data_IF_864218153950
#
_entry.id   IF_864218153950
#
_cell.length_a   1.000
_cell.length_b   1.000
_cell.length_c   1.000
_cell.angle_alpha   90.00
_cell.angle_beta   90.00
_cell.angle_gamma   90.00
#
_symmetry.space_group_name_H-M   'P 1'
#
loop_
_entity.id
_entity.type
_entity.pdbx_description
1 polymer ?
#
# COMPACT_ATOMS: atom_id res chain seq x y z
N UNK A 1 -0.93 8.14 30.79
CA UNK A 1 0.74 8.08 30.62
C UNK A 1 1.26 6.81 29.92
N UNK A 2 0.84 5.61 30.69
CA UNK A 2 1.52 4.26 30.27
C UNK A 2 0.64 3.27 29.23
N UNK A 3 -0.51 4.04 28.76
CA UNK A 3 -0.89 3.42 27.52
C UNK A 3 -0.44 3.83 25.77
N UNK A 4 0.48 5.36 26.03
CA UNK A 4 1.01 6.15 25.28
C UNK A 4 2.47 5.65 24.76
N UNK A 5 3.21 4.40 26.47
CA UNK A 5 4.47 4.65 26.28
C UNK A 5 4.60 3.18 25.53
N UNK A 6 3.77 2.58 25.80
CA UNK A 6 3.45 1.24 25.25
C UNK A 6 3.14 1.03 23.90
N UNK A 7 2.22 2.04 23.54
CA UNK A 7 2.41 2.26 21.71
C UNK A 7 3.24 2.69 20.79
N UNK A 8 3.98 4.01 21.62
CA UNK A 8 5.65 4.33 21.17
C UNK A 8 6.63 2.61 20.86
N UNK A 9 6.59 1.97 21.57
CA UNK A 9 7.52 0.77 22.01
C UNK A 9 7.41 -0.16 21.17
N UNK A 10 5.95 -0.47 20.68
CA UNK A 10 5.41 -1.26 19.80
C UNK A 10 5.60 -0.49 18.54
N UNK A 11 5.45 0.69 18.11
CA UNK A 11 5.42 1.40 16.65
C UNK A 11 7.12 0.95 16.62
N UNK A 12 8.22 1.65 17.35
CA UNK A 12 9.22 1.52 17.22
C UNK A 12 10.47 0.36 17.20
N UNK A 13 9.33 -0.65 18.05
CA UNK A 13 9.49 -2.37 16.96
C UNK A 13 9.40 -2.54 15.82
N UNK A 14 8.20 -2.38 15.36
CA UNK A 14 7.94 -2.64 14.00
C UNK A 14 8.70 -1.62 13.01
N UNK A 15 9.16 -0.56 13.23
CA UNK A 15 10.38 0.15 12.26
C UNK A 15 11.70 -0.54 12.70
N UNK A 16 12.57 -0.94 13.80
CA UNK A 16 13.22 -1.98 13.42
C UNK A 16 13.43 -3.39 12.58
N UNK A 17 12.20 -3.41 12.58
CA UNK A 17 11.51 -4.71 11.54
C UNK A 17 11.88 -4.18 9.85
N UNK A 18 11.96 -2.95 9.55
CA UNK A 18 12.12 -2.81 8.48
C UNK A 18 13.54 -2.78 7.87
N UNK A 19 14.62 -2.52 9.41
CA UNK A 19 16.16 -2.34 8.83
C UNK A 19 16.68 -3.88 8.90
N UNK A 20 16.04 -4.52 9.78
CA UNK A 20 16.43 -5.89 10.11
C UNK A 20 15.39 -6.82 8.82
N UNK A 21 15.09 -6.55 8.41
CA UNK A 21 14.39 -7.46 7.65
C UNK A 21 12.89 -8.82 8.31
N UNK A 22 13.33 -8.67 9.60
CA UNK A 22 12.05 -9.32 10.33
C UNK A 22 10.83 -9.64 10.22
N UNK A 23 10.46 -10.82 10.21
CA UNK A 23 9.13 -11.17 9.84
C UNK A 23 8.13 -11.80 10.38
N UNK A 24 8.03 -11.77 11.84
CA UNK A 24 7.24 -12.44 12.35
C UNK A 24 6.24 -13.11 12.00
N UNK A 25 5.00 -12.45 11.47
CA UNK A 25 4.00 -13.16 10.55
C UNK A 25 3.90 -14.19 9.91
N UNK A 26 3.90 -15.12 9.76
CA UNK A 26 3.69 -16.05 8.83
C UNK A 26 2.42 -16.49 7.89
N UNK A 27 2.77 -16.69 7.30
CA UNK A 27 1.39 -16.80 6.29
C UNK A 27 0.72 -18.77 6.99
N UNK A 28 -0.23 -18.70 7.23
CA UNK A 28 -0.42 -20.46 7.71
C UNK A 28 -1.45 -21.49 6.69
N UNK A 29 -1.29 -20.51 5.22
CA UNK A 29 -2.12 -21.32 4.31
C UNK A 29 -0.57 -22.45 3.63
N UNK A 30 -1.17 -23.60 3.65
CA UNK A 30 -0.49 -24.63 3.55
C UNK A 30 0.78 -24.55 2.34
N UNK A 31 0.08 -23.90 1.10
CA UNK A 31 1.37 -24.01 -0.23
C UNK A 31 2.00 -22.80 0.12
N UNK A 32 1.22 -21.56 0.76
CA UNK A 32 1.90 -19.82 0.95
C UNK A 32 2.96 -20.01 2.32
N UNK A 33 4.28 -19.52 1.55
CA UNK A 33 5.70 -19.34 2.29
C UNK A 33 6.19 -17.77 2.64
N UNK A 34 4.84 -17.27 2.72
CA UNK A 34 4.88 -15.62 2.77
C UNK A 34 5.00 -15.45 4.54
N UNK A 35 5.61 -14.21 4.60
CA UNK A 35 5.66 -13.84 5.79
C UNK A 35 5.74 -12.13 5.97
N UNK A 36 5.27 -11.49 7.06
CA UNK A 36 4.97 -9.93 6.84
C UNK A 36 5.84 -9.59 8.54
N UNK A 37 5.92 -8.24 7.95
CA UNK A 37 6.68 -7.36 9.08
C UNK A 37 5.33 -7.05 10.59
N UNK A 38 3.80 -7.12 9.67
CA UNK A 38 3.06 -6.67 10.89
C UNK A 38 2.29 -7.35 11.02
N UNK A 39 1.14 -8.03 11.39
CA UNK A 39 -0.06 -8.09 11.79
C UNK A 39 -0.89 -7.45 10.96
N UNK A 40 -1.14 -6.66 10.65
CA UNK A 40 -2.18 -5.87 9.61
C UNK A 40 -1.86 -6.42 8.45
N UNK A 41 -0.59 -6.58 7.90
CA UNK A 41 -0.07 -7.33 6.19
C UNK A 41 0.11 -8.32 6.46
N UNK A 42 -0.15 -9.38 7.44
CA UNK A 42 -0.53 -10.80 7.23
C UNK A 42 -2.24 -11.13 6.93
N UNK A 43 -3.05 -10.12 7.83
CA UNK A 43 -4.40 -9.74 8.05
C UNK A 43 -4.49 -9.62 6.41
N UNK A 44 -4.07 -8.57 6.05
CA UNK A 44 -4.46 -8.24 4.45
C UNK A 44 -4.27 -9.31 3.33
N UNK A 45 -3.03 -10.16 3.30
CA UNK A 45 -2.12 -10.95 2.93
C UNK A 45 -3.43 -11.94 2.90
N UNK A 46 -4.16 -12.54 3.84
CA UNK A 46 -4.83 -13.42 4.04
C UNK A 46 -6.49 -13.69 3.14
N UNK A 47 -6.41 -12.34 3.20
CA UNK A 47 -7.84 -11.93 1.81
C UNK A 47 -6.89 -12.34 0.46
N UNK A 48 -6.01 -12.82 0.30
CA UNK A 48 -5.84 -13.26 -1.21
C UNK A 48 -6.23 -14.78 -1.16
N UNK A 49 -5.93 -15.33 0.15
CA UNK A 49 -6.78 -16.78 -0.25
C UNK A 49 -7.92 -17.14 0.10
N UNK A 50 -8.76 -16.36 0.60
CA UNK A 50 -10.04 -15.96 0.64
C UNK A 50 -10.73 -15.73 -0.18
N UNK A 51 -10.06 -14.59 -1.33
CA UNK A 51 -11.05 -13.39 -1.56
C UNK A 51 -11.89 -12.46 -1.04
N UNK A 52 -11.81 -12.73 -0.05
CA UNK A 52 -12.36 -11.49 1.21
C UNK A 52 -12.22 -10.17 0.38
N UNK A 53 -13.41 -9.31 0.05
CA UNK A 53 -12.55 -8.08 -0.26
C UNK A 53 -14.11 -6.67 0.20
N UNK A 54 -13.64 -6.35 2.05
CA UNK A 54 -14.49 -5.65 2.69
C UNK A 54 -15.09 -4.22 1.93
N UNK A 55 -13.46 -3.69 1.44
CA UNK A 55 -13.71 -2.33 1.19
C UNK A 55 -14.62 -1.90 -0.31
N UNK A 56 -15.57 -1.55 0.10
CA UNK A 56 -16.64 -1.64 -1.50
C UNK A 56 -16.41 0.14 -1.74
N UNK A 57 -16.38 0.19 -3.12
CA UNK A 57 -16.68 1.25 -3.53
C UNK A 57 -17.57 2.64 -3.21
N UNK A 58 -17.55 3.34 -2.89
CA UNK A 58 -18.85 4.24 -2.28
C UNK A 58 -19.86 4.89 -3.53
N UNK A 59 -18.93 4.87 -4.47
CA UNK A 59 -20.26 5.11 -5.81
C UNK A 59 -21.13 3.86 -6.31
N UNK A 60 -22.26 4.48 -5.84
CA UNK A 60 -23.26 3.64 -6.50
C UNK A 60 -23.59 3.02 -8.05
N UNK A 61 -23.21 3.73 -8.36
CA UNK A 61 -22.83 3.44 -10.55
C UNK A 61 -21.70 2.48 -10.17
N UNK A 62 -20.87 1.76 -9.51
CA UNK A 62 -19.23 1.15 -9.42
C UNK A 62 -19.59 -0.33 -8.10
N UNK A 63 -19.89 -1.21 -8.39
CA UNK A 63 -19.73 -2.36 -7.45
C UNK A 63 -18.44 -3.03 -7.48
N UNK A 64 -17.07 -2.34 -7.55
CA UNK A 64 -15.71 -2.70 -6.89
C UNK A 64 -15.41 -2.93 -6.00
N UNK A 65 -14.92 -3.69 -5.37
CA UNK A 65 -14.69 -4.13 -3.57
C UNK A 65 -13.08 -4.76 -3.65
N UNK A 66 -12.51 -3.76 -2.60
CA UNK A 66 -11.45 -4.37 -2.64
C UNK A 66 -10.45 -4.90 -0.92
N UNK A 67 -9.45 -5.24 -1.40
CA UNK A 67 -8.62 -6.36 0.32
C UNK A 67 -8.24 -5.24 0.90
N UNK A 68 -8.10 -3.96 0.29
CA UNK A 68 -7.24 -3.11 1.83
C UNK A 68 -8.20 -1.69 1.36
N UNK A 69 -8.14 -0.87 2.67
CA UNK A 69 -8.18 0.79 1.96
C UNK A 69 -7.34 1.86 1.35
N UNK A 70 -6.06 1.28 1.30
CA UNK A 70 -5.27 1.50 0.58
C UNK A 70 -5.68 1.66 -0.85
N UNK A 71 -5.70 0.34 -1.16
CA UNK A 71 -6.64 -0.24 -2.69
C UNK A 71 -7.41 0.82 -3.16
N UNK A 72 -8.81 0.80 -1.97
CA UNK A 72 -9.64 1.43 -2.27
C UNK A 72 -9.73 2.64 -2.38
N UNK A 73 -8.96 3.64 -1.93
CA UNK A 73 -8.50 5.19 -1.66
C UNK A 73 -8.13 5.77 -3.41
N UNK A 74 -6.65 4.63 -3.89
CA UNK A 74 -6.71 4.50 -4.90
C UNK A 74 -7.35 4.47 -5.85
N UNK A 75 -8.11 3.47 -6.03
CA UNK A 75 -9.64 3.64 -7.11
C UNK A 75 -10.44 4.80 -6.67
N UNK A 76 -10.90 4.91 -5.76
CA UNK A 76 -11.82 6.23 -5.52
C UNK A 76 -11.48 7.48 -6.35
N UNK A 77 -10.17 7.90 -6.43
CA UNK A 77 -9.01 8.71 -7.64
C UNK A 77 -9.65 8.25 -9.13
N UNK A 78 -9.41 7.36 -9.18
CA UNK A 78 -10.10 7.57 -10.74
C UNK A 78 -11.56 7.93 -10.68
N UNK A 79 -12.58 7.95 -9.80
CA UNK A 79 -13.93 8.52 -10.31
C UNK A 79 -13.66 10.21 -9.83
N UNK A 80 -12.79 10.40 -9.27
CA UNK A 80 -12.75 11.88 -8.68
C UNK A 80 -11.62 12.89 -9.56
N UNK A 81 -10.64 11.88 -10.25
CA UNK A 81 -9.78 12.49 -11.07
C UNK A 81 -8.61 13.17 -10.21
N UNK A 82 -8.65 13.10 -8.88
CA UNK A 82 -7.48 13.42 -8.04
C UNK A 82 -6.00 12.87 -8.02
N UNK A 83 -5.48 14.17 -8.50
CA UNK A 83 -3.77 13.33 -8.91
C UNK A 83 -2.97 13.76 -7.94
N UNK A 84 -2.46 13.86 -6.81
CA UNK A 84 -1.81 14.02 -5.80
C UNK A 84 -0.49 14.43 -6.41
N UNK A 85 0.03 13.27 -6.80
CA UNK A 85 1.60 13.00 -6.99
C UNK A 85 1.93 13.91 -8.27
N UNK A 86 2.71 14.80 -8.25
CA UNK A 86 3.01 15.67 -9.23
C UNK A 86 4.83 15.13 -9.74
N UNK A 87 4.96 15.10 -11.02
CA UNK A 87 6.16 14.67 -11.72
C UNK A 87 7.84 15.70 -11.06
N UNK A 88 8.15 15.19 -10.46
CA UNK A 88 9.28 15.94 -9.83
C UNK A 88 10.61 16.59 -10.94
N UNK A 89 10.38 16.64 -12.62
CA UNK A 89 11.18 16.95 -13.56
C UNK A 89 10.53 18.44 -13.40
N UNK A 90 10.98 19.06 -13.74
CA UNK A 90 10.79 20.46 -13.51
C UNK A 90 10.19 20.67 -15.25
N UNK A 91 8.99 21.93 -15.73
CA UNK A 91 8.36 21.79 -16.73
C UNK A 91 7.55 20.59 -17.68
N UNK A 92 8.10 18.94 -16.77
CA UNK A 92 6.95 18.31 -17.09
C UNK A 92 4.91 18.03 -16.65
N UNK A 93 5.13 19.17 -15.53
CA UNK A 93 3.51 19.33 -15.64
C UNK A 93 2.51 17.93 -15.25
N UNK A 94 3.06 16.38 -15.44
CA UNK A 94 2.42 15.40 -15.34
C UNK A 94 2.17 15.55 -13.66
N UNK A 95 0.70 14.91 -13.90
CA UNK A 95 0.16 14.33 -12.33
C UNK A 95 -0.13 12.88 -12.04
N UNK A 96 -0.07 12.21 -11.15
CA UNK A 96 -0.71 11.04 -10.70
C UNK A 96 -1.28 10.70 -10.27
N UNK A 97 -2.28 10.02 -9.69
CA UNK A 97 -3.14 9.09 -9.43
C UNK A 97 -2.58 8.27 -7.50
N UNK A 98 -1.34 7.61 -7.80
CA UNK A 98 -0.34 6.89 -6.85
C UNK A 98 0.89 7.46 -6.92
N UNK A 99 2.13 7.04 -6.13
CA UNK A 99 3.11 7.68 -5.78
C UNK A 99 4.29 6.76 -6.51
N UNK A 100 3.71 5.79 -7.42
CA UNK A 100 4.93 5.24 -8.33
C UNK A 100 4.93 6.19 -9.35
N UNK A 101 5.73 7.26 -9.81
CA UNK A 101 5.52 7.96 -10.93
C UNK A 101 7.13 7.23 -11.28
N UNK A 102 6.73 6.55 -12.10
CA UNK A 102 7.90 5.74 -13.08
C UNK A 102 8.84 6.91 -13.48
N UNK A 103 10.06 6.72 -13.27
CA UNK A 103 11.54 7.43 -13.58
C UNK A 103 11.06 7.67 -15.20
N UNK A 104 10.51 8.69 -15.91
CA UNK A 104 11.01 9.03 -16.83
C UNK A 104 12.36 8.42 -17.71
N UNK A 105 12.27 7.53 -18.75
CA UNK A 105 13.71 6.94 -19.04
C UNK A 105 14.31 8.19 -19.41
N UNK A 106 15.49 7.90 -18.77
CA UNK A 106 16.14 9.04 -19.63
C UNK A 106 16.88 8.65 -20.82
N UNK A 107 16.16 8.27 -21.90
CA UNK A 107 16.35 8.36 -22.91
C UNK A 107 16.70 9.34 -23.97
N UNK A 108 17.94 10.50 -22.84
CA UNK A 108 19.06 11.52 -23.67
C UNK A 108 19.51 10.28 -24.05
N UNK A 109 19.49 9.53 -25.46
CA UNK A 109 21.15 8.89 -26.48
C UNK A 109 21.69 10.35 -26.83
N UNK A 110 23.04 10.16 -26.07
CA UNK A 110 23.97 11.17 -26.53
C UNK A 110 23.88 9.93 -28.52
N UNK A 111 23.65 11.22 -29.52
CA UNK A 111 24.42 11.10 -30.49
C UNK A 111 25.12 12.47 -30.74
#
# INVERSE_FOLDING_TARGET
MISCYSKIISLNQVHERSHTGQRPYRCTHPKCKKSFSTGYSLKAHLRTHTGEKPYKCPNETCDKSFKTSGDLLKHVRTHTGERPFLCPFNGCGRSFTTSNIRKVRENFKII
#
